data_IF_234050532056
#
_entry.id   IF_234050532056
#
_cell.length_a   1.000
_cell.length_b   1.000
_cell.length_c   1.000
_cell.angle_alpha   90.00
_cell.angle_beta   90.00
_cell.angle_gamma   90.00
#
_symmetry.space_group_name_H-M   'P 1'
#
loop_
_entity.id
_entity.type
_entity.pdbx_description
1 polymer ?
#
# COMPACT_ATOMS: atom_id res chain seq x y z
N UNK A 1 -16.30 9.24 -6.87
CA UNK A 1 -16.39 10.21 -6.80
C UNK A 1 -14.95 10.90 -7.85
N UNK A 2 -14.10 10.94 -7.11
CA UNK A 2 -12.85 11.20 -7.75
C UNK A 2 -12.61 11.06 -9.21
N UNK A 3 -12.55 9.52 -9.52
CA UNK A 3 -12.75 9.04 -10.98
C UNK A 3 -13.21 10.27 -12.21
N UNK A 4 -14.35 10.66 -11.54
CA UNK A 4 -14.89 11.22 -12.59
C UNK A 4 -15.00 12.91 -12.55
N UNK A 5 -14.51 13.21 -11.69
CA UNK A 5 -14.13 14.90 -11.55
C UNK A 5 -13.01 15.12 -13.10
N UNK A 6 -12.00 14.58 -13.37
CA UNK A 6 -11.44 15.07 -14.63
C UNK A 6 -12.80 15.28 -16.35
N UNK A 7 -13.59 14.39 -15.96
CA UNK A 7 -14.76 14.04 -17.02
C UNK A 7 -15.59 15.62 -16.64
N UNK A 8 -16.26 15.80 -15.32
CA UNK A 8 -16.59 16.44 -15.28
C UNK A 8 -16.58 18.24 -15.47
N UNK A 9 -14.75 18.57 -15.21
CA UNK A 9 -13.79 19.38 -15.85
C UNK A 9 -14.02 19.99 -16.72
N UNK A 10 -13.85 18.78 -17.75
CA UNK A 10 -13.92 18.80 -19.11
C UNK A 10 -15.46 19.16 -19.89
N UNK A 11 -16.53 18.92 -19.05
CA UNK A 11 -18.19 19.20 -19.59
C UNK A 11 -18.36 20.34 -20.12
N UNK A 12 -19.06 20.57 -21.06
CA UNK A 12 -19.69 21.39 -21.67
C UNK A 12 -20.40 22.64 -21.14
N UNK A 13 -21.12 21.90 -20.04
CA UNK A 13 -22.25 23.33 -19.36
C UNK A 13 -20.99 23.68 -18.08
N UNK A 14 -21.19 25.31 -17.88
CA UNK A 14 -20.67 25.99 -16.96
C UNK A 14 -20.65 25.52 -15.47
N UNK A 15 -21.50 25.36 -15.53
CA UNK A 15 -22.57 24.78 -13.93
C UNK A 15 -21.80 23.68 -13.14
N UNK A 16 -21.61 22.69 -14.31
CA UNK A 16 -21.01 21.21 -13.97
C UNK A 16 -19.91 21.69 -13.79
N UNK A 17 -18.82 22.04 -14.35
CA UNK A 17 -17.54 22.64 -14.50
C UNK A 17 -17.47 23.65 -13.10
N UNK A 18 -18.04 24.63 -12.47
CA UNK A 18 -18.31 25.37 -11.48
C UNK A 18 -18.33 24.08 -10.08
N UNK A 19 -19.63 23.48 -10.10
CA UNK A 19 -19.77 22.66 -9.38
C UNK A 19 -19.00 21.60 -9.11
N UNK A 20 -18.22 21.33 -10.21
CA UNK A 20 -16.91 19.81 -9.82
C UNK A 20 -16.08 20.66 -9.03
N UNK A 21 -15.59 22.26 -9.52
CA UNK A 21 -14.69 22.85 -8.94
C UNK A 21 -14.71 23.29 -7.33
N UNK A 22 -15.83 23.33 -6.39
CA UNK A 22 -16.46 23.75 -5.37
C UNK A 22 -16.46 22.19 -4.90
N UNK A 23 -16.60 20.99 -5.08
CA UNK A 23 -16.64 19.35 -5.32
C UNK A 23 -15.45 18.99 -4.62
N UNK A 24 -14.07 19.79 -5.41
CA UNK A 24 -12.72 19.51 -5.60
C UNK A 24 -12.64 19.87 -4.26
N UNK A 25 -12.53 21.50 -3.77
CA UNK A 25 -12.25 21.99 -2.72
C UNK A 25 -12.61 21.31 -1.22
N UNK A 26 -13.89 21.01 -1.42
CA UNK A 26 -14.57 20.02 -0.42
C UNK A 26 -14.06 19.00 0.04
N UNK A 27 -13.45 18.06 -1.24
CA UNK A 27 -12.67 17.10 -1.11
C UNK A 27 -10.90 17.09 -0.63
N UNK A 28 -10.41 18.33 -0.68
CA UNK A 28 -9.33 18.88 -0.18
C UNK A 28 -9.74 19.24 0.96
N UNK A 29 -10.73 19.85 1.78
CA UNK A 29 -11.34 20.01 2.93
C UNK A 29 -11.32 18.78 4.07
N UNK A 30 -11.87 18.14 3.60
CA UNK A 30 -11.74 16.76 4.30
C UNK A 30 -10.54 15.62 3.96
N UNK A 31 -10.11 15.21 3.13
CA UNK A 31 -8.81 14.23 2.45
C UNK A 31 -7.32 15.02 2.95
N UNK A 32 -7.39 16.35 2.12
CA UNK A 32 -6.11 16.73 2.46
C UNK A 32 -5.71 17.39 0.80
N UNK A 33 -4.65 18.20 0.35
CA UNK A 33 -4.52 18.57 -0.99
C UNK A 33 -4.21 17.68 -1.51
N UNK A 34 -2.53 16.92 -1.03
CA UNK A 34 -1.60 15.74 -1.52
C UNK A 34 -2.37 14.74 -2.37
N UNK A 35 -3.35 13.99 -1.72
CA UNK A 35 -3.99 12.54 -2.24
C UNK A 35 -5.13 13.38 -3.34
N UNK A 36 -5.79 14.09 -2.93
CA UNK A 36 -6.64 14.75 -4.14
C UNK A 36 -5.74 15.24 -5.48
N UNK A 37 -4.28 15.78 -5.38
CA UNK A 37 -3.61 16.44 -6.43
C UNK A 37 -3.08 15.18 -6.95
N UNK A 38 -2.85 13.77 -6.43
CA UNK A 38 -2.21 12.83 -7.11
C UNK A 38 -3.45 11.92 -7.57
N UNK A 39 -4.21 12.26 -7.63
CA UNK A 39 -5.40 10.81 -8.27
C UNK A 39 -5.97 12.00 -9.31
N UNK A 40 -5.99 13.50 -9.52
CA UNK A 40 -6.59 13.94 -10.30
C UNK A 40 -6.19 14.68 -11.04
N UNK A 41 -4.34 15.20 -10.92
CA UNK A 41 -3.59 15.72 -11.97
C UNK A 41 -2.78 15.19 -12.69
N UNK A 42 -2.72 13.10 -12.63
CA UNK A 42 -2.20 12.27 -13.54
C UNK A 42 -3.46 12.37 -15.25
N UNK A 43 -4.87 13.13 -14.93
CA UNK A 43 -5.45 12.64 -15.67
C UNK A 43 -6.46 14.20 -16.27
N UNK A 44 -5.69 15.92 -15.55
CA UNK A 44 -6.31 16.44 -16.38
C UNK A 44 -5.15 17.58 -17.12
N UNK A 45 -5.65 17.99 -17.77
CA UNK A 45 -4.84 19.25 -18.61
C UNK A 45 -4.23 20.43 -17.87
N UNK A 46 -2.70 20.45 -18.17
CA UNK A 46 -2.13 21.73 -17.37
C UNK A 46 -2.40 22.85 -16.92
N UNK A 47 -3.83 23.76 -17.99
CA UNK A 47 -4.47 25.00 -18.11
C UNK A 47 -5.54 24.17 -16.94
N UNK A 48 -5.77 23.30 -16.32
CA UNK A 48 -6.66 23.14 -15.50
C UNK A 48 -6.42 22.84 -14.17
N UNK A 49 -5.12 22.02 -13.84
CA UNK A 49 -3.84 22.11 -13.13
C UNK A 49 -3.52 23.44 -12.70
N UNK A 50 -3.49 24.26 -13.19
CA UNK A 50 -3.12 25.65 -12.69
C UNK A 50 -4.25 26.09 -12.16
N UNK A 51 -5.37 25.91 -12.78
CA UNK A 51 -6.82 26.79 -12.05
C UNK A 51 -6.63 26.35 -10.85
N UNK A 52 -7.03 25.07 -10.63
CA UNK A 52 -7.28 23.89 -9.48
C UNK A 52 -6.06 24.49 -8.40
N UNK A 53 -4.50 24.61 -8.41
CA UNK A 53 -3.66 24.81 -7.28
C UNK A 53 -4.09 26.49 -7.15
N UNK A 54 -4.48 26.88 -7.57
CA UNK A 54 -4.89 28.59 -7.54
C UNK A 54 -5.61 28.51 -6.19
N UNK A 55 -7.31 27.88 -6.69
CA UNK A 55 -8.01 27.82 -5.60
C UNK A 55 -7.92 26.87 -4.22
N UNK A 56 -6.82 26.13 -4.53
CA UNK A 56 -6.46 25.15 -3.33
C UNK A 56 -5.42 25.89 -2.61
N UNK A 57 -4.99 26.95 -2.87
CA UNK A 57 -4.28 28.03 -2.09
C UNK A 57 -5.23 28.59 -0.82
N UNK A 58 -6.71 28.92 -1.02
CA UNK A 58 -7.89 29.28 -0.50
C UNK A 58 -8.41 28.28 0.46
N UNK A 59 -8.12 26.95 0.91
CA UNK A 59 -8.72 26.10 1.51
C UNK A 59 -7.52 25.99 2.47
N UNK A 60 -8.21 26.54 3.51
CA UNK A 60 -7.69 26.68 4.96
C UNK A 60 -8.42 25.67 6.15
N UNK A 61 -7.46 24.75 6.92
CA UNK A 61 -8.85 24.01 7.57
C UNK A 61 -8.98 22.84 7.24
N UNK A 62 -8.83 21.55 8.86
CA UNK A 62 -9.84 20.38 8.18
C UNK A 62 -11.21 20.53 8.49
N UNK A 63 -12.00 20.26 7.37
CA UNK A 63 -13.84 20.64 7.49
C UNK A 63 -14.04 19.06 8.72
N UNK A 64 -15.05 19.79 9.33
CA UNK A 64 -16.07 18.86 10.30
C UNK A 64 -17.68 18.41 9.85
N UNK A 65 -17.77 17.43 10.14
CA UNK A 65 -19.58 17.41 10.18
C UNK A 65 -20.05 17.94 10.39
N UNK A 66 -20.92 18.83 9.59
CA UNK A 66 -21.99 19.89 10.34
C UNK A 66 -23.50 19.42 10.60
N UNK A 67 -23.48 17.76 9.90
CA UNK A 67 -24.83 17.38 10.13
C UNK A 67 -24.71 16.05 10.42
N UNK A 68 -24.83 15.38 11.72
CA UNK A 68 -25.08 14.13 11.25
C UNK A 68 -26.10 13.39 10.83
N UNK A 69 -25.59 11.83 10.23
CA UNK A 69 -26.51 10.95 9.79
C UNK A 69 -27.79 10.68 10.39
N UNK A 70 -29.09 10.19 9.93
CA UNK A 70 -30.07 9.82 10.22
C UNK A 70 -30.25 8.83 11.49
N UNK A 71 -29.18 7.71 11.42
CA UNK A 71 -28.71 6.19 11.83
C UNK A 71 -27.67 7.22 13.10
N UNK A 72 -27.22 8.33 13.11
CA UNK A 72 -26.85 8.79 14.31
C UNK A 72 -27.60 9.90 14.68
N UNK A 73 -28.37 9.90 15.01
CA UNK A 73 -29.30 10.73 15.68
C UNK A 73 -30.70 9.19 16.40
N UNK A 74 -30.44 8.64 15.59
CA UNK A 74 -31.27 7.48 16.48
C UNK A 74 -30.10 6.60 17.83
N UNK A 75 -29.22 7.08 17.75
CA UNK A 75 -27.98 6.41 18.89
C UNK A 75 -27.73 7.21 20.32
N UNK A 76 -28.58 8.03 20.79
CA UNK A 76 -29.03 8.60 22.46
C UNK A 76 -30.06 8.67 22.84
N UNK A 77 -29.70 8.10 23.64
CA UNK A 77 -31.48 8.39 24.75
C UNK A 77 -31.17 9.95 25.29
N UNK A 78 -32.69 9.92 25.29
CA UNK A 78 -32.84 11.63 26.02
C UNK A 78 -32.21 12.10 26.91
N UNK A 79 -31.02 13.02 26.83
CA UNK A 79 -31.00 13.59 28.38
C UNK A 79 -31.66 14.67 28.39
N UNK A 80 -33.13 14.53 28.88
CA UNK A 80 -33.33 15.73 29.53
C UNK A 80 -32.69 16.15 31.05
N UNK A 81 -33.14 17.66 30.76
CA UNK A 81 -32.21 17.95 31.91
C UNK A 81 -33.10 18.04 33.36
N UNK A 82 -32.11 17.07 34.46
CA UNK A 82 -32.47 17.52 35.85
C UNK A 82 -31.06 17.15 36.49
N UNK A 83 -31.41 18.02 37.71
CA UNK A 83 -29.89 18.05 38.56
C UNK A 83 -30.20 16.67 39.62
N UNK A 84 -28.50 17.19 39.87
CA UNK A 84 -27.56 16.33 41.18
C UNK A 84 -27.99 14.54 41.56
N UNK A 85 -26.74 13.75 42.07
CA UNK A 85 -26.21 13.45 43.09
C UNK A 85 -25.48 11.79 42.92
N UNK A 86 -24.43 12.17 43.11
CA UNK A 86 -23.41 11.52 43.05
C UNK A 86 -22.97 9.79 42.32
N UNK A 87 -21.87 9.33 41.93
CA UNK A 87 -21.49 7.81 42.04
C UNK A 87 -21.16 7.62 41.13
N UNK A 88 -19.58 7.57 40.78
CA UNK A 88 -18.41 6.74 40.54
C UNK A 88 -18.73 5.81 39.32
N UNK A 89 -17.94 6.18 38.29
CA UNK A 89 -17.79 4.83 36.87
C UNK A 89 -16.70 4.01 37.35
N UNK A 90 -16.16 3.40 36.05
CA UNK A 90 -16.27 3.89 34.73
C UNK A 90 -16.54 2.48 34.07
N UNK A 91 -16.31 2.92 32.24
CA UNK A 91 -15.52 3.64 31.13
C UNK A 91 -15.75 2.72 30.02
N UNK A 92 -17.02 3.57 29.01
CA UNK A 92 -16.88 3.58 27.94
C UNK A 92 -15.58 4.15 26.60
N UNK A 93 -15.47 3.69 25.77
CA UNK A 93 -14.34 4.12 25.35
C UNK A 93 -14.50 5.27 24.14
N UNK A 94 -13.81 6.33 24.83
CA UNK A 94 -14.13 7.48 24.03
C UNK A 94 -13.44 7.30 22.59
N UNK A 95 -14.48 7.46 21.80
CA UNK A 95 -14.37 7.35 20.56
C UNK A 95 -13.28 8.46 19.92
N UNK A 96 -12.03 8.67 19.96
CA UNK A 96 -11.49 9.69 19.64
C UNK A 96 -11.74 10.20 18.44
N UNK A 97 -12.38 10.77 17.82
CA UNK A 97 -12.36 12.17 16.52
C UNK A 97 -11.37 12.19 16.31
N UNK A 98 -10.08 11.67 15.94
CA UNK A 98 -9.13 12.08 14.87
C UNK A 98 -9.49 11.97 13.44
N UNK A 99 -9.32 13.23 13.11
CA UNK A 99 -9.30 13.37 11.68
C UNK A 99 -8.20 12.01 10.89
N UNK A 100 -9.20 10.89 10.30
CA UNK A 100 -8.42 9.88 9.52
C UNK A 100 -7.84 10.49 8.46
N UNK A 101 -6.62 10.20 8.29
CA UNK A 101 -5.63 10.66 7.54
C UNK A 101 -6.12 9.43 6.60
N UNK A 102 -6.93 9.33 5.59
CA UNK A 102 -7.22 8.83 4.44
C UNK A 102 -6.30 8.45 3.49
N UNK A 103 -5.99 7.32 3.38
CA UNK A 103 -4.65 6.79 2.62
C UNK A 103 -5.43 6.95 0.83
N UNK A 104 -4.60 7.09 0.44
CA UNK A 104 -4.41 7.51 -1.10
C UNK A 104 -4.29 6.68 -1.42
N UNK A 105 -4.14 5.03 -1.27
CA UNK A 105 -4.35 3.67 -1.70
C UNK A 105 -5.67 3.40 -1.39
N UNK A 106 -6.01 3.60 -0.58
CA UNK A 106 -7.85 3.10 -0.58
C UNK A 106 -9.09 3.92 -1.54
N UNK A 107 -8.59 5.44 -1.86
CA UNK A 107 -9.13 6.02 -3.36
C UNK A 107 -8.43 5.75 -4.61
N UNK A 108 -7.76 4.36 -4.37
CA UNK A 108 -7.19 4.54 -5.57
C UNK A 108 -8.04 2.68 -5.99
N UNK A 109 -8.53 2.59 -7.18
CA UNK A 109 -9.51 1.23 -7.67
C UNK A 109 -8.08 -0.19 -7.73
N UNK A 110 -9.06 -0.93 -7.25
CA UNK A 110 -8.16 -2.32 -7.22
C UNK A 110 -7.98 -2.94 -8.74
N UNK A 111 -6.56 -2.92 -9.39
CA UNK A 111 -5.99 -3.67 -10.27
C UNK A 111 -6.27 -4.44 -10.37
N UNK A 112 -6.76 -5.89 -11.20
CA UNK A 112 -6.57 -7.22 -11.45
C UNK A 112 -5.26 -7.38 -12.42
N UNK A 113 -4.44 -7.88 -11.74
CA UNK A 113 -3.00 -8.55 -12.17
C UNK A 113 -2.98 -9.80 -12.45
N UNK A 114 -3.82 -10.62 -12.07
CA UNK A 114 -3.89 -12.07 -12.38
C UNK A 114 -4.53 -12.57 -13.78
N UNK A 115 -5.73 -11.59 -14.23
CA UNK A 115 -6.50 -12.36 -15.52
C UNK A 115 -5.04 -11.86 -16.84
N UNK A 116 -4.55 -11.00 -16.63
CA UNK A 116 -3.24 -10.43 -18.18
C UNK A 116 -2.12 -11.29 -17.59
N UNK A 117 -2.08 -11.43 -16.10
CA UNK A 117 -0.31 -12.88 -16.09
C UNK A 117 -0.86 -14.02 -16.60
N UNK A 118 -1.91 -13.92 -16.67
CA UNK A 118 -2.72 -15.93 -16.98
C UNK A 118 -2.66 -15.86 -18.25
N UNK A 119 -2.80 -15.05 -19.28
CA UNK A 119 -2.83 -14.86 -20.63
C UNK A 119 -1.28 -14.46 -20.80
N UNK A 120 -0.23 -14.14 -20.15
CA UNK A 120 1.09 -13.71 -20.59
C UNK A 120 1.84 -14.83 -20.92
N UNK A 121 3.24 -15.02 -20.84
CA UNK A 121 4.12 -16.14 -21.29
C UNK A 121 4.41 -16.47 -19.47
N UNK A 122 4.27 -15.88 -18.88
CA UNK A 122 4.76 -15.89 -17.63
C UNK A 122 4.97 -17.64 -17.10
N UNK A 123 3.55 -18.47 -17.26
CA UNK A 123 3.95 -19.77 -16.50
C UNK A 123 4.88 -20.43 -17.44
N UNK A 124 4.92 -20.19 -18.48
CA UNK A 124 6.38 -21.19 -19.46
C UNK A 124 7.38 -20.27 -19.42
N UNK A 125 7.51 -19.07 -19.26
CA UNK A 125 8.96 -18.19 -19.34
C UNK A 125 9.50 -18.63 -18.27
N UNK A 126 8.56 -18.78 -17.04
CA UNK A 126 9.46 -19.18 -15.52
C UNK A 126 10.59 -20.52 -15.65
N UNK A 127 9.83 -21.61 -16.29
CA UNK A 127 10.37 -22.82 -16.46
C UNK A 127 11.62 -22.64 -17.63
N UNK A 128 11.61 -21.90 -18.24
CA UNK A 128 12.52 -21.82 -19.38
C UNK A 128 13.96 -22.24 -19.52
N UNK A 129 14.66 -22.84 -19.96
CA UNK A 129 16.63 -23.35 -19.90
C UNK A 129 16.94 -21.98 -19.76
N UNK A 130 16.62 -20.73 -20.78
CA UNK A 130 17.48 -19.81 -20.68
C UNK A 130 17.01 -19.00 -19.45
N UNK A 131 18.05 -18.68 -18.52
CA UNK A 131 17.98 -17.54 -17.49
C UNK A 131 17.55 -16.50 -17.39
N UNK A 132 17.81 -15.42 -19.36
CA UNK A 132 17.24 -14.73 -19.64
C UNK A 132 15.65 -14.11 -19.86
N UNK A 133 15.32 -15.50 -20.47
CA UNK A 133 13.45 -15.63 -20.53
C UNK A 133 12.90 -15.97 -19.17
N UNK A 134 13.61 -16.64 -18.03
CA UNK A 134 12.94 -17.03 -17.23
C UNK A 134 13.27 -15.07 -16.53
N UNK A 135 14.16 -14.46 -16.28
CA UNK A 135 14.23 -12.90 -16.02
C UNK A 135 12.71 -12.34 -16.77
N UNK A 136 12.76 -12.05 -18.32
CA UNK A 136 11.88 -11.44 -18.84
C UNK A 136 10.50 -11.73 -18.35
N UNK A 137 10.05 -13.17 -17.67
CA UNK A 137 9.15 -13.53 -17.66
C UNK A 137 8.83 -13.14 -16.52
N UNK A 138 9.40 -13.01 -15.31
CA UNK A 138 9.71 -12.05 -13.95
C UNK A 138 8.81 -10.44 -14.42
N UNK A 139 10.02 -9.99 -15.05
CA UNK A 139 9.86 -8.52 -15.64
C UNK A 139 8.74 -8.07 -15.65
N UNK A 140 7.70 -9.31 -16.47
CA UNK A 140 6.60 -9.30 -16.79
C UNK A 140 5.17 -8.56 -15.33
N UNK A 141 5.98 -9.36 -14.72
CA UNK A 141 4.68 -9.68 -13.73
C UNK A 141 5.45 -8.52 -12.85
N UNK A 142 6.79 -8.19 -12.55
CA UNK A 142 6.89 -6.69 -11.78
C UNK A 142 6.17 -5.61 -12.68
N UNK A 143 6.45 -5.64 -13.65
CA UNK A 143 6.00 -4.30 -14.64
C UNK A 143 4.06 -4.74 -13.63
N UNK A 144 3.36 -5.41 -14.49
CA UNK A 144 1.83 -5.45 -13.60
C UNK A 144 2.04 -5.03 -12.27
N UNK A 145 2.79 -5.36 -11.30
CA UNK A 145 2.89 -5.68 -9.49
C UNK A 145 3.09 -4.18 -9.47
N UNK A 146 3.53 -3.35 -10.34
CA UNK A 146 3.76 -1.70 -9.74
C UNK A 146 2.50 -0.79 -9.75
N UNK A 147 1.56 -1.13 -9.81
CA UNK A 147 -0.03 -0.92 -9.76
C UNK A 147 0.40 -0.05 -8.31
N UNK A 148 -0.48 0.83 -8.19
CA UNK A 148 -0.52 1.39 -6.47
C UNK A 148 -1.56 0.33 -5.55
N UNK A 149 -2.44 -0.04 -6.01
CA UNK A 149 -3.45 -1.32 -5.64
C UNK A 149 -3.77 -2.07 -6.76
N UNK A 150 -3.49 -3.52 -6.13
CA UNK A 150 -3.53 -4.57 -6.54
C UNK A 150 -5.51 -5.23 -6.12
N UNK A 151 -5.86 -5.56 -7.08
CA UNK A 151 -7.35 -6.56 -6.69
C UNK A 151 -6.52 -7.63 -5.85
N UNK A 152 -7.10 -8.18 -5.00
CA UNK A 152 -7.16 -9.10 -3.97
C UNK A 152 -7.32 -10.55 -4.79
N UNK A 153 -6.47 -11.34 -4.78
CA UNK A 153 -7.19 -12.56 -5.37
C UNK A 153 -6.00 -13.84 -4.57
N UNK A 154 -5.81 -14.84 -5.50
CA UNK A 154 -5.46 -16.28 -5.21
C UNK A 154 -3.50 -15.73 -5.92
N UNK A 155 -3.03 -15.18 -5.07
CA UNK A 155 -1.32 -15.00 -5.24
C UNK A 155 -0.48 -16.47 -4.82
N UNK A 156 -0.99 -17.87 -4.20
CA UNK A 156 -0.19 -18.65 -3.65
C UNK A 156 0.76 -19.17 -5.13
N UNK A 157 0.33 -19.40 -6.08
CA UNK A 157 0.96 -20.48 -6.86
C UNK A 157 2.58 -19.17 -7.15
N UNK A 158 1.90 -18.13 -7.75
CA UNK A 158 2.91 -17.20 -8.23
C UNK A 158 3.72 -16.86 -7.08
N UNK A 159 3.88 -16.64 -5.25
CA UNK A 159 4.34 -16.79 -4.43
C UNK A 159 5.55 -17.85 -4.43
N UNK A 160 4.44 -19.18 -4.64
CA UNK A 160 6.01 -20.44 -4.61
C UNK A 160 6.64 -20.30 -5.94
N UNK A 161 6.19 -19.70 -6.71
CA UNK A 161 6.86 -19.76 -8.03
C UNK A 161 8.46 -18.86 -7.86
N UNK A 162 7.74 -17.66 -7.02
CA UNK A 162 8.77 -16.64 -6.76
C UNK A 162 9.89 -17.08 -5.87
N UNK A 163 9.39 -17.74 -4.84
CA UNK A 163 10.01 -18.35 -4.09
C UNK A 163 11.36 -19.18 -4.42
N UNK A 164 10.97 -20.66 -5.52
CA UNK A 164 11.62 -21.16 -5.92
C UNK A 164 13.21 -19.90 -6.78
N UNK A 165 12.81 -19.10 -7.71
CA UNK A 165 13.30 -18.14 -8.41
C UNK A 165 14.05 -17.51 -7.65
N UNK A 166 13.78 -16.98 -6.33
CA UNK A 166 14.33 -16.03 -5.43
C UNK A 166 16.29 -16.80 -5.52
N UNK A 167 16.05 -17.98 -5.35
CA UNK A 167 17.03 -19.26 -5.35
C UNK A 167 17.76 -19.80 -6.75
N UNK A 168 17.68 -18.54 -7.69
CA UNK A 168 17.90 -19.31 -9.46
C UNK A 168 19.15 -18.95 -9.13
N UNK A 169 19.84 -20.00 -9.65
CA UNK A 169 21.83 -20.01 -9.66
C UNK A 169 21.92 -18.54 -10.43
N UNK A 170 21.12 -18.25 -11.49
CA UNK A 170 21.05 -16.96 -12.14
C UNK A 170 20.65 -15.92 -11.12
N UNK A 171 21.57 -14.83 -10.75
CA UNK A 171 20.88 -13.60 -9.38
C UNK A 171 20.61 -13.04 -10.20
N UNK A 172 20.45 -12.39 -11.74
CA UNK A 172 19.76 -11.20 -12.36
C UNK A 172 18.05 -11.93 -12.22
N UNK A 173 17.58 -13.09 -12.29
CA UNK A 173 16.60 -13.66 -12.34
C UNK A 173 16.41 -14.10 -10.63
N UNK A 174 17.03 -13.71 -9.73
CA UNK A 174 16.70 -14.23 -8.04
C UNK A 174 16.16 -12.35 -7.97
N UNK A 175 17.20 -11.70 -8.38
CA UNK A 175 17.00 -10.08 -8.30
C UNK A 175 15.35 -9.26 -8.38
N UNK A 176 15.33 -9.89 -10.00
CA UNK A 176 13.86 -9.41 -10.40
C UNK A 176 12.88 -10.36 -9.64
N UNK A 177 13.04 -11.44 -9.19
CA UNK A 177 12.23 -12.10 -8.39
C UNK A 177 11.07 -11.23 -7.17
N UNK A 178 12.78 -10.82 -6.45
CA UNK A 178 12.63 -10.20 -5.29
C UNK A 178 12.21 -9.02 -5.34
N UNK A 179 12.40 -8.18 -6.30
CA UNK A 179 11.75 -7.01 -6.80
C UNK A 179 10.56 -7.25 -6.89
N UNK A 180 10.14 -7.88 -7.86
CA UNK A 180 8.23 -8.39 -8.05
C UNK A 180 7.65 -8.58 -6.96
N UNK A 181 8.18 -9.48 -5.90
CA UNK A 181 7.41 -9.17 -4.35
C UNK A 181 7.48 -8.30 -3.68
N UNK A 182 8.41 -7.38 -3.40
CA UNK A 182 8.35 -5.78 -3.14
C UNK A 182 7.27 -5.06 -3.55
N UNK A 183 6.79 -5.30 -5.07
CA UNK A 183 5.77 -4.51 -5.78
C UNK A 183 4.38 -5.27 -5.19
N UNK A 184 4.59 -6.60 -5.33
CA UNK A 184 3.38 -7.45 -4.79
C UNK A 184 3.04 -7.32 -2.66
N UNK A 185 4.03 -7.03 -2.28
CA UNK A 185 3.40 -6.51 -0.47
C UNK A 185 3.37 -4.71 -0.92
N UNK A 186 3.46 -3.73 -1.87
CA UNK A 186 2.98 -2.66 -2.02
C UNK A 186 1.65 -2.11 -2.13
N UNK A 187 1.33 -3.24 -3.21
CA UNK A 187 -0.38 -3.44 -4.12
C UNK A 187 -0.76 -4.12 -3.07
N UNK A 188 -0.73 -5.14 -2.39
CA UNK A 188 -1.53 -6.25 -1.60
C UNK A 188 -1.68 -5.82 -0.12
N UNK A 189 -0.64 -5.25 0.56
CA UNK A 189 -0.64 -4.81 1.65
C UNK A 189 -1.44 -6.03 2.52
N UNK A 190 -2.14 -6.19 3.45
CA UNK A 190 -2.61 -6.95 4.27
C UNK A 190 -2.99 -8.29 3.52
N UNK A 191 -3.62 -8.11 2.41
CA UNK A 191 -3.98 -9.48 1.91
C UNK A 191 -2.72 -10.03 0.97
N UNK A 192 -1.88 -9.72 1.19
CA UNK A 192 -0.43 -10.19 1.14
C UNK A 192 0.29 -10.83 2.78
N UNK A 193 -0.16 -10.70 3.73
CA UNK A 193 0.38 -11.13 4.62
C UNK A 193 0.93 -12.79 4.92
N UNK A 194 -0.21 -13.45 4.30
CA UNK A 194 0.24 -14.87 4.16
C UNK A 194 1.55 -15.20 3.21
N UNK A 195 0.89 -15.21 2.40
CA UNK A 195 2.48 -14.88 1.56
C UNK A 195 3.66 -14.19 2.06
N UNK A 196 3.58 -12.75 2.44
CA UNK A 196 4.64 -12.48 3.17
C UNK A 196 5.64 -13.81 4.16
N UNK A 197 4.92 -13.92 4.52
CA UNK A 197 5.17 -15.05 6.28
C UNK A 197 5.74 -15.73 5.14
N UNK A 198 5.16 -16.56 4.34
CA UNK A 198 5.69 -17.69 3.62
C UNK A 198 6.96 -18.08 2.75
N UNK A 199 7.59 -16.44 2.60
CA UNK A 199 8.49 -16.08 1.73
C UNK A 199 9.78 -15.74 2.93
N UNK A 200 9.06 -14.69 4.02
CA UNK A 200 10.27 -14.19 4.83
C UNK A 200 11.51 -14.84 5.14
N UNK A 201 11.25 -16.10 4.98
CA UNK A 201 12.73 -17.18 5.78
C UNK A 201 13.53 -17.31 4.73
N UNK A 202 13.11 -17.16 3.14
CA UNK A 202 14.15 -17.56 2.35
C UNK A 202 14.76 -15.81 1.70
N UNK A 203 13.93 -15.26 1.70
CA UNK A 203 14.39 -13.91 1.79
C UNK A 203 15.55 -13.38 2.96
N UNK A 204 15.44 -13.73 3.91
CA UNK A 204 16.38 -13.63 5.08
C UNK A 204 17.99 -13.95 4.57
N UNK A 205 17.22 -15.73 4.74
CA UNK A 205 18.40 -16.57 3.99
C UNK A 205 19.56 -15.93 2.93
N UNK A 206 18.33 -15.42 1.99
CA UNK A 206 18.99 -14.87 0.70
C UNK A 206 20.15 -13.44 1.46
N UNK A 207 20.09 -12.90 2.03
CA UNK A 207 20.91 -11.88 2.78
C UNK A 207 22.49 -12.38 2.79
N UNK A 208 22.88 -13.59 2.73
CA UNK A 208 24.37 -13.88 3.03
C UNK A 208 25.37 -13.42 1.44
N UNK A 209 24.05 -12.96 0.55
CA UNK A 209 24.82 -12.17 -0.68
C UNK A 209 25.32 -10.89 -0.58
N UNK A 210 26.40 -10.53 -1.04
CA UNK A 210 27.55 -9.11 -1.02
C UNK A 210 26.81 -8.40 -1.96
N UNK A 211 26.40 -8.53 -3.09
CA UNK A 211 26.15 -8.11 -4.17
C UNK A 211 25.56 -6.91 -4.20
N UNK A 212 25.86 -5.71 -4.66
CA UNK A 212 25.00 -4.27 -4.05
C UNK A 212 23.58 -4.72 -5.02
N UNK A 213 23.68 -4.89 -5.83
CA UNK A 213 22.44 -4.92 -6.71
C UNK A 213 21.02 -5.54 -5.94
N UNK A 214 21.33 -7.04 -5.30
CA UNK A 214 21.11 -8.20 -4.89
C UNK A 214 20.56 -7.31 -3.02
N UNK A 215 21.13 -7.13 -2.58
CA UNK A 215 21.33 -6.36 -1.60
C UNK A 215 20.45 -5.10 -1.36
N UNK A 216 20.33 -4.41 -2.09
CA UNK A 216 19.45 -3.55 -2.02
C UNK A 216 18.33 -3.95 -2.49
N UNK A 217 18.16 -4.94 -3.35
CA UNK A 217 16.80 -5.11 -3.58
C UNK A 217 15.94 -6.13 -2.41
N UNK A 218 16.94 -6.99 -1.65
CA UNK A 218 16.68 -7.68 -0.47
C UNK A 218 15.85 -6.37 0.40
N UNK A 219 17.04 -5.32 0.88
CA UNK A 219 16.91 -4.01 1.76
C UNK A 219 15.37 -3.51 1.49
N UNK A 220 14.86 -3.21 0.12
CA UNK A 220 14.09 -2.61 -0.18
C UNK A 220 12.68 -3.28 0.05
N UNK A 221 12.64 -4.64 -0.47
CA UNK A 221 11.72 -5.52 -0.58
C UNK A 221 10.81 -5.65 0.92
N UNK A 222 12.10 -6.13 1.79
CA UNK A 222 11.60 -6.21 3.20
C UNK A 222 11.54 -5.18 3.94
N UNK A 223 11.75 -4.36 3.54
CA UNK A 223 11.05 -3.08 3.88
C UNK A 223 9.88 -2.62 3.45
N UNK A 224 9.30 -2.77 2.25
CA UNK A 224 8.35 -2.52 1.43
C UNK A 224 7.30 -3.68 2.72
N UNK A 225 7.49 -5.10 2.45
CA UNK A 225 6.67 -5.61 3.15
C UNK A 225 6.55 -5.20 4.87
N UNK A 226 7.04 -4.92 5.26
CA UNK A 226 7.12 -4.29 6.94
C UNK A 226 6.23 -3.20 6.67
N UNK A 227 6.36 -2.12 5.44
CA UNK A 227 5.53 -0.61 5.26
C UNK A 227 3.94 -0.90 5.10
N UNK A 228 4.15 -2.31 3.89
CA UNK A 228 2.83 -2.12 3.50
C UNK A 228 1.84 -3.20 4.52
N UNK A 229 2.40 -3.34 5.79
CA UNK A 229 1.23 -4.26 6.84
C UNK A 229 1.49 -5.24 6.94
N UNK A 230 1.91 -5.94 5.88
CA UNK A 230 1.91 -7.54 4.93
C UNK A 230 2.99 -8.12 6.15
N UNK A 231 3.48 -7.90 7.65
CA UNK A 231 4.58 -8.42 8.53
C UNK A 231 4.21 -7.32 9.75
N UNK A 232 3.89 -8.21 10.62
CA UNK A 232 4.41 -7.72 12.14
C UNK A 232 4.79 -8.01 12.71
N UNK A 233 5.75 -7.18 13.25
CA UNK A 233 7.37 -7.68 14.32
C UNK A 233 6.46 -8.96 15.20
N UNK A 234 5.55 -9.02 15.77
CA UNK A 234 4.91 -9.90 17.08
C UNK A 234 5.35 -11.52 16.25
N UNK A 235 4.59 -11.01 15.04
CA UNK A 235 4.41 -12.82 13.74
C UNK A 235 5.37 -12.79 13.41
N UNK A 236 6.66 -12.67 13.14
CA UNK A 236 7.85 -12.59 12.62
C UNK A 236 8.75 -12.95 13.48
N UNK A 237 8.70 -12.79 15.01
CA UNK A 237 9.96 -13.34 15.93
C UNK A 237 10.95 -14.25 15.85
N UNK A 238 9.96 -14.97 15.33
CA UNK A 238 10.63 -16.98 15.03
C UNK A 238 11.65 -16.42 14.21
N UNK A 239 11.08 -16.33 13.36
CA UNK A 239 12.02 -16.13 11.68
C UNK A 239 13.32 -14.69 11.97
N UNK A 240 13.10 -14.11 12.66
CA UNK A 240 14.41 -12.99 13.19
C UNK A 240 15.19 -13.76 13.65
N UNK A 241 14.73 -14.07 14.99
CA UNK A 241 15.69 -15.16 16.27
C UNK A 241 16.80 -16.37 15.53
N UNK A 242 16.02 -16.86 14.51
CA UNK A 242 16.34 -18.07 13.35
C UNK A 242 18.13 -17.38 12.82
N UNK A 243 16.99 -16.01 12.11
CA UNK A 243 18.38 -15.33 11.18
C UNK A 243 19.27 -14.96 11.76
N UNK A 244 19.36 -14.02 13.07
CA UNK A 244 20.14 -13.35 13.75
C UNK A 244 21.47 -14.52 14.43
N UNK A 245 20.92 -16.10 14.61
CA UNK A 245 21.66 -17.15 14.60
C UNK A 245 22.36 -17.78 13.93
N UNK A 246 22.48 -17.18 12.32
CA UNK A 246 22.47 -17.74 11.58
C UNK A 246 24.32 -17.71 11.42
N UNK A 247 24.87 -18.81 11.11
CA UNK A 247 26.28 -18.90 10.80
C UNK A 247 27.26 -18.11 9.79
N UNK A 248 26.19 -17.15 9.01
CA UNK A 248 26.76 -16.30 8.21
C UNK A 248 26.61 -15.14 8.77
N UNK A 249 27.94 -13.91 9.34
CA UNK A 249 27.93 -12.64 9.99
C UNK A 249 26.90 -11.94 8.91
N UNK A 250 27.16 -11.96 7.76
CA UNK A 250 26.30 -10.63 6.70
C UNK A 250 24.82 -11.01 7.22
N UNK A 251 24.04 -12.29 7.26
CA UNK A 251 22.68 -12.73 7.32
C UNK A 251 22.58 -12.29 8.73
N UNK A 252 23.26 -11.87 9.97
CA UNK A 252 22.82 -11.53 11.48
C UNK A 252 22.71 -10.19 11.10
N UNK A 253 24.04 -9.36 10.93
CA UNK A 253 23.83 -7.96 10.43
C UNK A 253 23.03 -7.19 9.73
N UNK A 254 22.80 -7.99 8.62
CA UNK A 254 21.43 -7.08 7.20
C UNK A 254 20.03 -7.50 8.16
N UNK A 255 19.94 -8.61 8.96
CA UNK A 255 18.98 -8.99 9.53
C UNK A 255 18.68 -8.18 10.88
N UNK A 256 19.38 -7.67 11.67
CA UNK A 256 19.67 -6.52 12.69
C UNK A 256 18.96 -5.34 12.24
N UNK A 257 19.87 -4.92 11.34
CA UNK A 257 19.45 -3.55 10.34
C UNK A 257 18.20 -3.39 10.12
N UNK A 258 17.74 -4.37 9.16
CA UNK A 258 16.09 -4.63 9.04
C UNK A 258 15.72 -4.13 10.39
N UNK A 259 15.29 -5.41 11.65
CA UNK A 259 14.90 -4.97 12.69
C UNK A 259 14.69 -3.43 13.21
N UNK A 260 16.13 -3.25 13.01
CA UNK A 260 15.88 -1.32 13.91
C UNK A 260 15.23 -0.63 12.70
N UNK A 261 15.46 -1.28 11.66
CA UNK A 261 14.43 0.16 10.54
C UNK A 261 12.87 -0.94 11.16
N UNK A 262 12.56 -1.90 11.20
CA UNK A 262 10.82 -1.97 11.52
C UNK A 262 10.71 -1.14 13.10
N UNK A 263 11.25 -1.13 13.86
CA UNK A 263 11.71 -0.82 15.53
C UNK A 263 10.67 0.92 14.91
N UNK A 264 11.92 1.70 14.22
CA UNK A 264 11.73 2.87 14.36
C UNK A 264 10.89 3.65 13.18
N UNK A 265 10.08 2.51 12.57
CA UNK A 265 9.32 2.48 11.63
C UNK A 265 7.78 2.68 12.10
N UNK A 266 7.54 1.60 13.21
CA UNK A 266 6.05 1.16 14.48
C UNK A 266 5.60 2.14 14.63
#
# INVERSE_FOLDING_TARGET
ILKMLPELFDHQDQNVRASSKGLTLELCRWIGKDPVKSILFEKMRDTMKKELEAELVNVTGAAKPTRKIRAEQDKEPEQEVVAEVTGTGPSEETVSDAPQEIDEYELIDPVDILTPLEKSGFWDGVKAAKWSERKEAVAELTKLASTKRIAPGDFSEVCRTLKKLITDVNMAVSVEAIQAIGNLARGLRAHFAGSSRFLLPVLLEKLKEKRPTLTEALTQTLQAMYKSGCLNLADIVEDIKTAVKNKVPLVRSLTLNWLTFCIETS
#
